data_IF_155256436032
#
_entry.id   IF_155256436032
#
_cell.length_a   1.000
_cell.length_b   1.000
_cell.length_c   1.000
_cell.angle_alpha   90.00
_cell.angle_beta   90.00
_cell.angle_gamma   90.00
#
_symmetry.space_group_name_H-M   'P 1'
#
loop_
_entity.id
_entity.type
_entity.pdbx_description
1 polymer ?
#
# COMPACT_ATOMS: atom_id res chain seq x y z
N UNK A 1 -2.70 18.45 -32.90
CA UNK A 1 -1.41 18.74 -32.99
C UNK A 1 -0.47 18.85 -31.58
N UNK A 2 -1.10 19.50 -30.46
CA UNK A 2 -0.44 19.06 -29.36
C UNK A 2 -1.14 17.57 -28.85
N UNK A 3 -1.23 16.89 -28.70
CA UNK A 3 -1.81 15.09 -28.70
C UNK A 3 -0.93 14.34 -29.25
N UNK A 4 0.24 15.00 -30.83
CA UNK A 4 0.92 14.35 -31.37
C UNK A 4 1.87 14.48 -31.26
N UNK A 5 2.72 15.44 -30.03
CA UNK A 5 4.08 15.96 -29.41
C UNK A 5 3.85 15.81 -28.35
N UNK A 6 3.34 14.72 -27.85
CA UNK A 6 3.36 13.81 -26.38
C UNK A 6 4.17 12.68 -26.75
N UNK A 7 3.44 11.95 -28.00
CA UNK A 7 3.80 10.57 -28.68
C UNK A 7 5.44 10.67 -29.24
N UNK A 8 6.25 11.51 -29.55
CA UNK A 8 7.24 11.77 -30.43
C UNK A 8 8.56 12.12 -29.15
N UNK A 9 8.72 12.27 -27.96
CA UNK A 9 9.53 12.04 -26.59
C UNK A 9 9.90 11.16 -26.04
N UNK A 10 9.69 10.14 -26.58
CA UNK A 10 10.58 8.59 -25.94
C UNK A 10 11.19 7.84 -26.94
N UNK A 11 12.21 8.45 -27.35
CA UNK A 11 13.40 7.88 -28.08
C UNK A 11 13.99 6.97 -27.53
N UNK A 12 13.59 6.14 -26.86
CA UNK A 12 14.30 5.17 -25.90
C UNK A 12 14.17 4.19 -27.30
N UNK A 13 15.13 2.93 -27.34
CA UNK A 13 14.84 1.96 -28.47
C UNK A 13 13.96 0.79 -27.73
N UNK A 14 12.87 0.33 -28.67
CA UNK A 14 11.65 -0.21 -28.12
C UNK A 14 11.69 -1.38 -27.69
N UNK A 15 12.05 -1.59 -26.45
CA UNK A 15 12.01 -2.89 -25.44
C UNK A 15 10.46 -2.66 -25.47
N UNK A 16 9.67 -3.76 -26.62
CA UNK A 16 8.18 -4.20 -26.52
C UNK A 16 7.91 -5.18 -25.88
N UNK A 17 7.83 -4.99 -24.71
CA UNK A 17 7.22 -6.22 -23.96
C UNK A 17 6.45 -6.93 -24.64
N UNK A 18 6.26 -8.07 -24.82
CA UNK A 18 5.68 -9.15 -25.33
C UNK A 18 5.23 -9.71 -24.11
N UNK A 19 3.38 -9.79 -24.24
CA UNK A 19 2.91 -10.57 -23.20
C UNK A 19 3.31 -12.20 -22.86
N UNK A 20 3.70 -12.23 -21.67
CA UNK A 20 3.74 -13.54 -21.05
C UNK A 20 2.41 -14.27 -20.87
N UNK A 21 2.15 -15.44 -20.75
CA UNK A 21 0.67 -15.70 -20.12
C UNK A 21 0.43 -15.11 -18.82
N UNK A 22 0.22 -13.75 -18.73
CA UNK A 22 0.13 -13.77 -17.50
C UNK A 22 -1.33 -13.91 -17.17
N UNK A 23 -1.69 -15.25 -15.75
CA UNK A 23 -2.36 -15.25 -15.62
C UNK A 23 -3.49 -13.99 -15.61
N UNK A 24 -4.36 -13.81 -16.45
CA UNK A 24 -5.48 -12.53 -16.36
C UNK A 24 -6.36 -13.03 -15.42
N UNK A 25 -6.98 -11.74 -14.78
CA UNK A 25 -8.30 -11.71 -13.86
C UNK A 25 -9.39 -12.31 -14.91
N UNK A 26 -9.57 -13.99 -14.32
CA UNK A 26 -11.13 -14.37 -14.66
C UNK A 26 -12.00 -14.19 -14.76
N UNK A 27 -12.80 -14.66 -15.02
CA UNK A 27 -14.67 -13.96 -14.81
C UNK A 27 -15.23 -14.32 -13.33
N UNK A 28 -14.51 -15.38 -12.67
CA UNK A 28 -14.59 -15.94 -11.55
C UNK A 28 -13.50 -14.92 -10.44
N UNK A 29 -12.52 -13.65 -10.63
CA UNK A 29 -12.12 -12.71 -10.14
C UNK A 29 -12.77 -12.01 -10.57
N UNK A 30 -13.37 -11.47 -11.54
CA UNK A 30 -14.10 -10.24 -11.54
C UNK A 30 -15.82 -10.53 -10.43
N UNK A 31 -16.31 -11.93 -10.71
CA UNK A 31 -17.23 -12.21 -9.62
C UNK A 31 -17.32 -11.71 -8.50
N UNK A 32 -16.02 -12.49 -7.78
CA UNK A 32 -15.44 -12.30 -6.29
C UNK A 32 -15.34 -11.08 -5.99
N UNK A 33 -14.46 -10.36 -6.27
CA UNK A 33 -14.26 -8.69 -6.15
C UNK A 33 -15.66 -7.82 -6.30
N UNK A 34 -16.64 -8.21 -7.20
CA UNK A 34 -17.27 -7.45 -7.39
C UNK A 34 -18.45 -7.63 -6.26
N UNK A 35 -18.52 -8.70 -6.05
CA UNK A 35 -19.74 -9.53 -5.36
C UNK A 35 -19.54 -9.19 -3.67
N UNK A 36 -17.91 -9.16 -3.32
CA UNK A 36 -17.62 -8.86 -1.86
C UNK A 36 -17.86 -6.72 -2.21
N UNK A 37 -17.31 -6.51 -2.57
CA UNK A 37 -18.14 -5.19 -2.60
C UNK A 37 -19.50 -4.45 -2.63
N UNK A 38 -20.24 -5.18 -3.35
CA UNK A 38 -21.61 -4.88 -3.13
C UNK A 38 -22.14 -5.74 -2.03
N UNK A 39 -21.51 -6.68 -1.45
CA UNK A 39 -22.45 -7.05 -0.49
C UNK A 39 -21.62 -6.00 0.85
N UNK A 40 -20.61 -5.57 1.09
CA UNK A 40 -20.32 -4.49 1.80
C UNK A 40 -21.06 -3.38 1.50
N UNK A 41 -21.27 -2.88 0.37
CA UNK A 41 -21.99 -1.69 0.36
C UNK A 41 -23.61 -1.82 0.60
N UNK A 42 -23.98 -2.85 0.18
CA UNK A 42 -24.99 -3.33 0.42
C UNK A 42 -25.28 -2.91 2.24
N UNK A 43 -24.66 -3.99 3.10
CA UNK A 43 -24.63 -4.24 4.02
C UNK A 43 -24.55 -2.50 4.67
N UNK A 44 -23.78 -1.70 4.08
CA UNK A 44 -23.51 0.18 4.55
C UNK A 44 -24.71 0.70 4.47
N UNK A 45 -25.38 0.49 3.36
CA UNK A 45 -26.23 1.26 2.64
C UNK A 45 -27.57 0.37 4.08
N UNK A 46 -28.26 -0.39 3.74
CA UNK A 46 -29.03 -1.20 4.88
C UNK A 46 -29.18 -0.28 6.06
N UNK A 47 -28.10 -0.49 6.84
CA UNK A 47 -27.85 0.20 8.18
C UNK A 47 -27.60 1.69 8.31
N UNK A 48 -27.16 2.60 6.86
CA UNK A 48 -27.68 3.98 6.68
C UNK A 48 -29.17 4.20 6.97
N UNK A 49 -30.13 3.06 6.24
CA UNK A 49 -31.67 3.50 6.19
C UNK A 49 -32.31 3.10 7.14
N UNK A 50 -31.87 1.77 7.94
CA UNK A 50 -32.59 1.19 8.94
C UNK A 50 -32.89 2.32 10.09
N UNK A 51 -31.43 2.61 10.55
CA UNK A 51 -30.59 3.21 11.78
C UNK A 51 -30.78 4.92 11.81
N UNK A 52 -31.60 5.63 10.49
CA UNK A 52 -31.23 7.19 10.30
C UNK A 52 -31.88 7.65 11.14
N UNK A 53 -32.93 6.77 11.93
CA UNK A 53 -33.92 7.68 13.15
C UNK A 53 -33.02 7.28 15.01
N UNK A 54 -32.12 6.67 15.17
CA UNK A 54 -31.23 6.77 16.10
C UNK A 54 -30.60 7.44 16.30
N UNK A 55 -29.68 8.05 15.31
CA UNK A 55 -28.22 8.17 15.42
C UNK A 55 -28.03 9.37 16.31
N UNK A 56 -27.60 8.53 17.56
CA UNK A 56 -26.47 10.24 18.38
C UNK A 56 -25.41 10.20 17.91
N UNK A 57 -25.09 11.43 18.56
CA UNK A 57 -23.65 11.71 18.24
C UNK A 57 -22.64 10.44 18.66
N UNK A 58 -22.97 10.30 20.10
CA UNK A 58 -21.75 9.13 20.80
C UNK A 58 -22.28 7.72 20.00
N UNK A 59 -23.28 7.41 19.40
CA UNK A 59 -23.48 5.99 18.87
C UNK A 59 -22.84 6.23 17.70
N UNK A 60 -22.77 7.19 16.55
CA UNK A 60 -22.20 6.96 15.41
C UNK A 60 -20.57 7.01 15.73
N UNK A 61 -20.21 7.85 16.96
CA UNK A 61 -18.59 7.88 17.26
C UNK A 61 -18.05 6.96 17.60
N UNK A 62 -18.78 6.05 18.30
CA UNK A 62 -18.52 5.12 19.68
C UNK A 62 -18.94 3.99 19.77
N UNK A 63 -19.99 3.48 18.32
CA UNK A 63 -20.31 2.07 18.10
C UNK A 63 -21.16 1.82 19.15
N UNK A 64 -21.51 2.69 20.71
CA UNK A 64 -22.49 2.14 21.42
C UNK A 64 -21.69 1.24 22.63
N UNK A 65 -20.78 0.92 22.63
CA UNK A 65 -19.82 0.13 23.37
C UNK A 65 -20.08 -1.07 24.01
N UNK A 66 -20.82 -1.76 23.62
CA UNK A 66 -21.11 -2.92 23.78
C UNK A 66 -21.20 -4.46 22.91
N UNK A 67 -20.24 -3.91 22.24
CA UNK A 67 -19.73 -5.31 21.55
C UNK A 67 -19.03 -6.12 21.75
N UNK A 68 -19.50 -6.99 21.88
CA UNK A 68 -18.18 -8.43 22.20
C UNK A 68 -16.74 -7.95 21.68
N UNK A 69 -15.98 -9.37 22.43
CA UNK A 69 -14.44 -8.79 22.12
C UNK A 69 -14.18 -9.34 20.74
N UNK A 70 -15.01 -10.05 20.27
CA UNK A 70 -15.03 -10.88 19.05
C UNK A 70 -14.86 -10.34 17.48
N UNK A 71 -16.11 -9.54 17.84
CA UNK A 71 -16.74 -8.24 16.77
C UNK A 71 -15.33 -7.29 17.39
N UNK A 72 -15.63 -6.35 18.11
CA UNK A 72 -13.85 -5.39 18.56
C UNK A 72 -12.63 -5.60 17.74
N UNK A 73 -12.21 -6.89 18.20
CA UNK A 73 -11.02 -7.75 17.45
C UNK A 73 -11.19 -7.92 15.57
N UNK A 74 -11.91 -8.17 15.02
CA UNK A 74 -12.66 -7.88 13.81
C UNK A 74 -12.46 -6.77 12.97
N UNK A 75 -13.12 -6.03 13.91
CA UNK A 75 -12.92 -4.67 13.53
C UNK A 75 -11.61 -3.91 13.54
N UNK A 76 -10.75 -4.33 14.58
CA UNK A 76 -9.56 -3.62 14.90
C UNK A 76 -8.59 -4.53 13.95
N UNK A 77 -8.54 -5.61 13.33
CA UNK A 77 -7.61 -6.52 12.53
C UNK A 77 -8.08 -5.63 10.85
N UNK A 78 -9.30 -5.47 10.63
CA UNK A 78 -9.49 -4.89 9.49
C UNK A 78 -9.13 -3.54 9.66
N UNK A 79 -8.97 -2.53 10.77
CA UNK A 79 -8.92 -1.45 10.08
C UNK A 79 -7.27 -1.29 10.53
N UNK A 80 -6.46 -2.24 10.72
CA UNK A 80 -4.81 -2.48 10.81
C UNK A 80 -4.42 -3.37 9.35
N UNK A 81 -4.91 -4.19 9.03
CA UNK A 81 -4.76 -4.61 7.43
C UNK A 81 -5.36 -3.72 6.35
N UNK A 82 -4.15 -2.53 6.54
CA UNK A 82 -4.68 -1.51 4.97
C UNK A 82 -3.85 -1.73 4.32
N UNK A 83 -4.06 -1.15 2.96
CA UNK A 83 -3.75 -1.53 1.65
C UNK A 83 -2.27 -0.96 1.92
N UNK A 84 -1.74 -0.02 2.48
CA UNK A 84 -0.38 0.17 2.78
C UNK A 84 0.27 -1.04 3.30
N UNK A 85 0.16 -1.65 4.40
CA UNK A 85 0.33 -2.54 4.94
C UNK A 85 1.07 -3.85 4.26
N UNK A 86 -0.37 -4.18 3.86
CA UNK A 86 -0.57 -5.40 2.77
C UNK A 86 0.19 -5.36 1.49
N UNK A 87 0.61 -4.30 0.89
CA UNK A 87 1.34 -4.09 -0.43
C UNK A 87 2.77 -3.77 -0.11
N UNK A 88 3.13 -2.95 1.15
CA UNK A 88 4.04 -1.99 1.56
C UNK A 88 4.96 -2.60 2.02
N UNK A 89 4.59 -3.71 2.90
CA UNK A 89 6.13 -4.45 4.00
C UNK A 89 6.09 -5.31 2.87
N UNK A 90 5.64 -5.96 1.72
CA UNK A 90 6.38 -6.87 1.12
C UNK A 90 7.43 -6.69 -0.25
N UNK A 91 7.19 -5.25 -0.24
CA UNK A 91 7.59 -4.44 -1.18
C UNK A 91 8.89 -3.78 -0.41
N UNK A 92 8.94 -3.54 0.85
CA UNK A 92 9.76 -2.70 1.45
C UNK A 92 10.97 -4.14 1.54
N UNK A 93 10.82 -5.30 1.91
CA UNK A 93 11.40 -6.69 1.86
C UNK A 93 11.82 -6.86 0.91
N UNK A 94 11.49 -6.47 -0.13
CA UNK A 94 11.99 -6.98 -1.83
C UNK A 94 12.85 -5.96 -2.24
N UNK A 95 12.96 -4.63 -1.76
CA UNK A 95 13.47 -3.71 -2.47
C UNK A 95 14.99 -3.81 -1.07
N UNK A 96 14.76 -3.61 -0.08
CA UNK A 96 15.84 -3.27 1.05
C UNK A 96 16.23 -4.63 1.48
N UNK A 97 16.27 -6.28 1.84
CA UNK A 97 16.48 -7.42 1.55
C UNK A 97 15.67 -7.71 3.07
N UNK A 98 16.35 -8.55 3.48
CA UNK A 98 15.51 -8.96 4.93
C UNK A 98 15.50 -8.36 6.21
N UNK A 99 15.17 -7.04 5.98
CA UNK A 99 15.58 -6.44 7.38
C UNK A 99 14.46 -6.71 8.35
N UNK A 100 13.11 -6.82 7.60
CA UNK A 100 11.94 -7.32 8.68
C UNK A 100 11.87 -8.44 9.43
N UNK A 101 12.91 -9.42 9.23
CA UNK A 101 13.28 -10.08 10.10
C UNK A 101 13.00 -9.82 11.77
N UNK A 102 13.29 -9.18 11.63
CA UNK A 102 13.77 -8.48 13.00
C UNK A 102 12.27 -8.32 14.30
N UNK A 103 11.14 -8.11 13.35
CA UNK A 103 9.76 -8.19 13.97
C UNK A 103 9.13 -9.70 14.50
N UNK A 104 10.11 -10.59 14.12
CA UNK A 104 10.17 -12.30 14.87
C UNK A 104 10.47 -11.73 16.24
N UNK A 105 10.97 -11.16 16.15
CA UNK A 105 11.67 -11.00 17.58
C UNK A 105 11.03 -10.14 18.72
N UNK A 106 11.35 -8.79 18.19
CA UNK A 106 10.40 -7.66 18.34
C UNK A 106 9.47 -7.29 18.71
N UNK A 107 7.77 -8.37 17.95
CA UNK A 107 6.31 -8.36 18.27
C UNK A 107 6.69 -9.27 19.70
N UNK A 108 7.31 -10.66 20.04
CA UNK A 108 6.92 -11.13 20.99
C UNK A 108 7.46 -9.98 22.62
N UNK A 109 8.54 -9.35 22.55
CA UNK A 109 8.79 -8.49 23.51
C UNK A 109 8.02 -7.25 23.70
N UNK A 110 7.37 -6.63 22.31
CA UNK A 110 6.40 -5.64 22.58
C UNK A 110 4.77 -6.14 22.79
N UNK A 111 4.82 -7.23 22.85
CA UNK A 111 3.43 -7.32 23.73
C UNK A 111 3.50 -7.93 24.94
N UNK A 112 4.99 -8.70 24.77
CA UNK A 112 4.80 -8.96 26.98
C UNK A 112 4.62 -7.27 27.41
N UNK A 113 5.49 -6.69 27.04
CA UNK A 113 5.62 -4.92 27.70
C UNK A 113 4.23 -4.39 27.55
N UNK A 114 3.38 -4.80 26.67
CA UNK A 114 1.91 -4.13 26.53
C UNK A 114 1.56 -4.84 27.67
N UNK A 115 1.43 -6.10 27.78
CA UNK A 115 0.52 -7.38 28.85
C UNK A 115 0.86 -6.33 29.98
N UNK A 116 2.29 -6.37 30.23
CA UNK A 116 2.53 -6.22 31.94
C UNK A 116 2.67 -4.55 32.37
N UNK A 117 2.99 -3.67 31.34
CA UNK A 117 2.87 -2.25 31.55
C UNK A 117 1.79 -1.32 31.11
N UNK A 118 1.44 -1.66 29.85
CA UNK A 118 0.16 -1.18 29.80
C UNK A 118 -1.45 -1.56 29.87
N UNK A 119 -1.55 -2.64 30.28
CA UNK A 119 -2.64 -3.51 30.12
C UNK A 119 -3.20 -3.19 31.78
N UNK A 120 -2.31 -3.25 32.56
CA UNK A 120 -2.28 -2.43 33.86
C UNK A 120 -3.19 -1.44 34.30
N UNK A 121 -2.85 -0.40 33.41
CA UNK A 121 -3.01 1.36 33.84
C UNK A 121 -4.51 1.44 32.67
N UNK A 122 -5.10 0.45 31.70
CA UNK A 122 -5.79 0.53 30.94
C UNK A 122 -6.76 -0.23 32.03
N UNK A 123 -6.54 -1.41 32.30
CA UNK A 123 -7.74 -1.88 33.17
C UNK A 123 -8.20 -0.97 34.43
N UNK A 124 -7.45 -0.28 35.48
CA UNK A 124 -7.85 0.74 36.34
C UNK A 124 -8.65 1.67 35.87
N UNK A 125 -8.00 2.59 34.59
CA UNK A 125 -9.03 3.77 33.59
C UNK A 125 -10.57 3.23 33.52
N UNK A 126 -10.84 1.50 33.72
CA UNK A 126 -12.00 1.16 32.87
C UNK A 126 -12.67 1.10 31.58
N UNK A 127 -11.30 1.49 30.97
CA UNK A 127 -11.75 2.23 29.58
C UNK A 127 -11.63 1.12 28.44
N UNK A 128 -11.12 -0.19 28.80
CA UNK A 128 -11.09 -1.61 27.67
C UNK A 128 -11.17 -2.25 28.99
N UNK A 129 -11.49 -3.89 28.28
CA UNK A 129 -11.16 -4.98 28.98
C UNK A 129 -9.80 -5.53 29.04
N UNK A 130 -8.92 -5.82 30.31
CA UNK A 130 -7.56 -6.19 29.82
C UNK A 130 -7.51 -7.09 28.82
N UNK A 131 -8.43 -8.37 28.65
CA UNK A 131 -7.67 -9.07 27.52
C UNK A 131 -8.74 -8.62 26.66
N UNK A 132 -9.13 -7.39 25.83
CA UNK A 132 -9.40 -7.06 24.95
C UNK A 132 -8.22 -6.12 23.94
N UNK A 133 -7.45 -5.80 25.57
CA UNK A 133 -6.03 -5.10 24.78
C UNK A 133 -4.95 -6.49 24.14
N UNK A 134 -4.56 -7.01 24.52
CA UNK A 134 -4.04 -8.44 24.82
C UNK A 134 -4.22 -9.34 23.24
N UNK A 135 -5.97 -9.12 23.04
CA UNK A 135 -6.00 -10.05 22.15
C UNK A 135 -6.12 -9.17 21.18
N UNK A 136 -6.71 -7.95 21.28
CA UNK A 136 -5.71 -6.85 19.79
C UNK A 136 -4.71 -6.82 19.40
N UNK A 137 -3.43 -6.96 20.58
CA UNK A 137 -1.85 -7.08 20.19
C UNK A 137 -1.95 -8.11 19.52
N UNK A 138 -2.54 -9.49 20.13
CA UNK A 138 -1.94 -10.58 18.84
C UNK A 138 -2.99 -10.43 17.74
N UNK A 139 -3.91 -9.94 17.55
CA UNK A 139 -4.71 -9.77 16.23
C UNK A 139 -3.70 -8.88 15.67
N UNK A 140 -3.33 -8.06 15.58
CA UNK A 140 -2.85 -7.19 15.00
C UNK A 140 -1.29 -7.49 14.72
N UNK A 141 -0.28 -8.23 15.30
CA UNK A 141 1.03 -9.00 15.32
C UNK A 141 1.26 -9.83 14.42
N UNK A 142 0.04 -10.85 14.68
CA UNK A 142 -0.03 -12.88 13.30
C UNK A 142 -0.20 -12.22 11.65
N UNK A 143 -1.11 -10.91 11.97
CA UNK A 143 -1.04 -10.47 9.92
C UNK A 143 0.40 -9.61 9.45
N UNK A 144 0.79 -9.09 10.45
CA UNK A 144 1.85 -8.21 9.98
C UNK A 144 3.37 -9.20 10.26
N UNK A 145 3.54 -9.98 10.97
CA UNK A 145 4.33 -11.23 10.52
C UNK A 145 4.37 -12.01 9.18
N UNK A 146 2.94 -12.30 9.03
CA UNK A 146 2.53 -13.20 7.20
C UNK A 146 3.19 -12.30 6.75
N UNK A 147 2.95 -10.71 6.63
CA UNK A 147 2.87 -10.10 5.17
C UNK A 147 4.64 -9.62 5.49
N UNK A 148 5.18 -9.38 6.29
CA UNK A 148 6.80 -9.77 6.44
C UNK A 148 7.45 -10.89 5.65
N UNK A 149 6.85 -12.30 6.10
CA UNK A 149 7.02 -13.69 5.15
C UNK A 149 6.90 -13.23 3.83
N UNK A 150 5.77 -13.10 3.77
CA UNK A 150 5.46 -12.93 2.38
C UNK A 150 6.23 -12.07 1.57
N UNK A 151 6.84 -10.85 1.61
CA UNK A 151 7.91 -9.85 1.13
C UNK A 151 9.18 -10.99 1.05
N UNK A 152 9.55 -11.99 1.87
CA UNK A 152 10.88 -12.52 1.73
C UNK A 152 10.51 -13.61 0.79
N UNK A 153 9.16 -14.19 0.61
CA UNK A 153 8.97 -15.37 -0.47
C UNK A 153 8.70 -14.47 -1.96
N UNK A 154 8.40 -12.99 -1.81
CA UNK A 154 8.64 -12.26 -3.02
C UNK A 154 10.08 -12.26 -3.50
N UNK A 155 10.90 -11.86 -2.34
CA UNK A 155 12.01 -11.31 -2.94
C UNK A 155 12.75 -12.63 -3.27
N UNK A 156 12.88 -13.82 -2.63
CA UNK A 156 12.98 -14.92 -3.48
C UNK A 156 12.85 -16.05 -4.77
N UNK A 157 11.50 -15.46 -5.10
CA UNK A 157 10.72 -15.70 -6.25
C UNK A 157 11.59 -14.93 -7.67
N UNK A 158 12.15 -13.44 -6.94
CA UNK A 158 12.38 -12.70 -8.24
C UNK A 158 13.88 -11.75 -7.60
N UNK A 159 14.57 -12.64 -6.88
CA UNK A 159 15.78 -12.76 -7.09
C UNK A 159 16.73 -12.44 -8.22
N UNK A 160 16.68 -13.71 -9.05
CA UNK A 160 17.72 -13.63 -10.80
C UNK A 160 16.69 -12.92 -11.18
N UNK A 161 15.51 -12.65 -11.44
CA UNK A 161 14.32 -11.75 -12.61
C UNK A 161 13.97 -10.65 -12.14
N UNK A 162 14.44 -9.23 -11.71
CA UNK A 162 13.46 -7.95 -11.73
C UNK A 162 12.40 -7.77 -12.53
N UNK A 163 11.18 -8.18 -11.78
CA UNK A 163 10.07 -8.04 -12.98
C UNK A 163 9.92 -6.11 -13.22
N UNK A 164 10.89 -5.73 -12.27
CA UNK A 164 10.61 -3.91 -12.92
C UNK A 164 11.17 -3.68 -14.03
N UNK A 165 12.51 -4.31 -13.81
CA UNK A 165 13.80 -4.25 -15.00
C UNK A 165 13.06 -4.80 -16.62
N UNK A 166 12.36 -5.46 -16.18
CA UNK A 166 11.74 -6.31 -17.44
C UNK A 166 10.65 -5.76 -17.71
N UNK A 167 9.80 -4.54 -17.60
CA UNK A 167 9.25 -3.49 -17.37
C UNK A 167 7.67 -4.38 -17.60
N UNK A 168 7.53 -5.30 -16.84
CA UNK A 168 6.26 -6.23 -15.91
C UNK A 168 5.53 -5.40 -15.51
N UNK A 169 5.98 -4.60 -14.79
CA UNK A 169 5.46 -3.40 -13.42
C UNK A 169 6.26 -2.34 -14.10
N UNK A 170 5.08 -1.15 -13.33
CA UNK A 170 5.56 0.04 -13.71
C UNK A 170 5.88 0.74 -12.77
N UNK A 171 4.99 0.27 -11.50
CA UNK A 171 5.78 1.09 -10.22
C UNK A 171 6.01 -0.16 -9.60
N UNK A 172 6.37 0.25 -8.39
CA UNK A 172 7.14 -0.78 -7.09
C UNK A 172 6.07 -1.50 -6.52
N UNK A 173 4.68 -0.65 -6.44
CA UNK A 173 3.50 -1.21 -5.48
C UNK A 173 2.71 -2.49 -6.32
N UNK A 174 3.18 -2.32 -7.58
CA UNK A 174 2.32 -3.35 -8.37
C UNK A 174 2.61 -4.70 -8.11
N UNK A 175 4.01 -4.36 -7.71
CA UNK A 175 4.82 -6.28 -7.60
C UNK A 175 4.21 -7.15 -6.84
N UNK A 176 3.52 -6.99 -5.43
CA UNK A 176 3.22 -7.80 -4.45
C UNK A 176 1.85 -8.32 -5.47
N UNK A 177 0.73 -7.76 -5.99
CA UNK A 177 -0.35 -8.10 -7.26
C UNK A 177 0.23 -9.00 -8.33
N UNK A 178 1.67 -8.81 -8.60
CA UNK A 178 1.50 -9.72 -9.67
C UNK A 178 2.17 -10.77 -9.28
N UNK A 179 3.19 -10.68 -7.94
CA UNK A 179 3.34 -12.30 -7.59
C UNK A 179 2.13 -13.01 -7.21
N UNK A 180 1.42 -12.07 -6.40
CA UNK A 180 -0.32 -12.76 -6.51
C UNK A 180 -0.91 -13.69 -8.01
N UNK A 181 -1.09 -12.99 -8.67
CA UNK A 181 -1.62 -13.48 -9.89
C UNK A 181 -0.84 -14.52 -10.79
N UNK A 182 0.92 -14.37 -10.14
CA UNK A 182 1.79 -15.34 -11.03
C UNK A 182 1.39 -16.24 -10.53
N UNK A 183 1.08 -16.54 -9.08
CA UNK A 183 1.41 -17.46 -8.05
C UNK A 183 -0.20 -18.68 -7.59
N UNK A 184 -0.91 -17.50 -7.66
CA UNK A 184 -2.10 -18.14 -7.22
C UNK A 184 -3.55 -18.09 -8.41
N UNK A 185 -2.99 -17.43 -9.52
CA UNK A 185 -4.25 -17.39 -10.85
C UNK A 185 -4.00 -18.59 -11.49
N UNK A 186 -3.95 -19.93 -11.10
CA UNK A 186 -4.23 -20.84 -11.25
C UNK A 186 -5.42 -21.34 -10.46
N UNK A 187 -5.66 -20.86 -9.89
CA UNK A 187 -6.92 -20.90 -9.02
C UNK A 187 -7.96 -19.71 -8.59
N UNK A 188 -8.84 -20.15 -9.32
CA UNK A 188 -10.30 -18.87 -10.48
C UNK A 188 -10.17 -18.07 -8.84
N UNK A 189 -10.49 -17.10 -8.98
CA UNK A 189 -11.56 -16.71 -7.77
C UNK A 189 -10.54 -15.49 -6.44
N UNK A 190 -9.03 -16.33 -6.32
CA UNK A 190 -8.16 -16.39 -5.44
C UNK A 190 -7.28 -14.79 -6.06
N UNK A 191 -7.40 -14.55 -6.76
CA UNK A 191 -6.74 -12.91 -7.26
C UNK A 191 -8.21 -11.98 -6.96
N UNK A 192 -9.07 -12.39 -7.36
CA UNK A 192 -10.46 -11.85 -6.90
C UNK A 192 -10.71 -11.16 -5.78
N UNK A 193 -10.38 -12.66 -4.50
CA UNK A 193 -10.73 -12.09 -3.72
C UNK A 193 -9.08 -11.41 -2.83
N UNK A 194 -7.97 -11.55 -3.46
CA UNK A 194 -6.71 -11.07 -2.76
C UNK A 194 -6.76 -8.99 -3.30
N UNK A 195 -7.78 -8.69 -4.26
CA UNK A 195 -8.05 -7.54 -4.82
C UNK A 195 -9.36 -6.93 -4.04
N UNK A 196 -9.94 -7.97 -3.70
CA UNK A 196 -10.91 -7.31 -3.00
C UNK A 196 -10.85 -6.87 -1.58
N UNK A 197 -9.69 -7.42 -0.91
CA UNK A 197 -9.07 -7.24 0.46
C UNK A 197 -8.29 -5.79 0.51
N UNK A 198 -7.26 -6.06 -0.57
CA UNK A 198 -6.90 -4.74 -0.70
C UNK A 198 -8.20 -3.25 -1.36
N UNK A 199 -8.62 -3.65 -1.37
CA UNK A 199 -10.01 -2.33 -1.71
C UNK A 199 -10.70 -2.45 -0.41
N UNK A 200 -11.15 -3.21 0.16
CA UNK A 200 -11.82 -3.06 1.76
C UNK A 200 -10.47 -2.57 2.73
N UNK A 201 -9.57 -3.01 2.57
CA UNK A 201 -8.62 -2.65 3.73
C UNK A 201 -8.16 -1.20 3.42
N UNK A 202 -7.90 -0.45 2.45
CA UNK A 202 -7.99 0.54 1.81
C UNK A 202 -9.75 1.34 2.49
N UNK A 203 -10.57 1.15 2.06
CA UNK A 203 -12.18 1.70 2.19
C UNK A 203 -11.93 1.62 3.87
N UNK A 204 -11.13 0.79 4.51
CA UNK A 204 -11.22 0.64 6.10
C UNK A 204 -10.66 2.15 6.93
N UNK A 205 -9.16 2.06 6.63
CA UNK A 205 -8.20 2.78 6.73
C UNK A 205 -8.58 4.36 6.30
N UNK A 206 -9.25 4.07 5.62
CA UNK A 206 -9.99 5.81 4.66
C UNK A 206 -11.44 5.95 5.62
N UNK A 207 -11.93 5.21 6.20
CA UNK A 207 -13.15 5.50 6.53
C UNK A 207 -12.97 5.84 7.90
N UNK A 208 -12.03 5.22 8.94
CA UNK A 208 -11.40 5.55 9.79
C UNK A 208 -10.93 6.89 10.16
N UNK A 209 -10.14 6.70 9.41
CA UNK A 209 -8.97 8.28 9.27
C UNK A 209 -10.07 9.63 9.04
N UNK A 210 -10.95 9.35 8.40
CA UNK A 210 -12.02 10.76 7.83
C UNK A 210 -12.89 10.33 9.60
N UNK A 211 -13.25 9.74 9.62
CA UNK A 211 -14.45 9.94 10.81
C UNK A 211 -14.08 10.18 11.90
N UNK A 212 -12.36 9.60 11.93
CA UNK A 212 -11.34 10.23 13.40
C UNK A 212 -10.95 11.54 13.76
N UNK A 213 -10.80 11.84 12.29
CA UNK A 213 -10.83 13.73 11.73
C UNK A 213 -12.15 14.71 12.32
N UNK A 214 -12.84 13.54 11.67
CA UNK A 214 -14.36 14.23 11.64
C UNK A 214 -14.90 14.69 13.40
N UNK A 215 -14.31 13.40 14.59
CA UNK A 215 -14.53 13.76 15.48
C UNK A 215 -13.95 14.44 16.60
N UNK A 216 -13.07 14.76 16.02
CA UNK A 216 -11.90 15.60 17.17
C UNK A 216 -11.87 16.89 16.43
N UNK A 217 -12.24 17.53 14.98
CA UNK A 217 -12.66 18.73 14.54
C UNK A 217 -14.00 19.34 15.31
N UNK A 218 -14.71 18.12 15.53
CA UNK A 218 -15.81 18.38 15.97
C UNK A 218 -16.17 18.76 17.85
N UNK A 219 -15.15 17.94 18.72
CA UNK A 219 -15.43 18.22 19.74
C UNK A 219 -14.05 19.42 20.34
N UNK A 220 -12.93 19.34 19.67
CA UNK A 220 -11.78 20.09 19.88
C UNK A 220 -12.31 21.86 19.35
N UNK A 221 -12.80 21.50 18.35
CA UNK A 221 -12.94 22.91 17.42
C UNK A 221 -13.95 23.30 17.69
N UNK A 222 -15.12 22.78 17.25
CA UNK A 222 -16.46 23.71 16.46
C UNK A 222 -16.83 23.59 18.34
N UNK A 223 -17.37 22.57 19.08
CA UNK A 223 -17.52 22.51 20.60
C UNK A 223 -16.27 23.03 21.52
N UNK A 224 -15.09 23.47 21.04
CA UNK A 224 -14.53 23.85 21.86
C UNK A 224 -14.66 25.26 22.04
N UNK A 225 -14.63 26.00 20.40
CA UNK A 225 -15.19 27.39 20.33
C UNK A 225 -16.46 27.55 20.67
N UNK A 226 -17.74 26.84 20.42
CA UNK A 226 -18.72 27.52 20.92
C UNK A 226 -19.30 27.10 22.40
N UNK A 227 -19.49 27.96 23.27
CA UNK A 227 -19.84 28.05 24.58
C UNK A 227 -21.01 27.38 24.43
N UNK A 228 -22.31 27.21 23.18
CA UNK A 228 -23.48 26.93 23.08
C UNK A 228 -23.58 25.12 23.00
N UNK A 229 -24.27 24.76 23.79
CA UNK A 229 -24.80 23.41 23.95
C UNK A 229 -25.17 23.27 22.73
N UNK A 230 -24.71 22.58 22.00
CA UNK A 230 -25.45 22.16 20.32
C UNK A 230 -26.22 20.57 20.63
N UNK A 231 -27.29 20.81 20.05
CA UNK A 231 -28.03 19.74 19.65
C UNK A 231 -27.97 18.62 19.41
N UNK A 232 -27.83 17.49 19.75
CA UNK A 232 -27.71 16.29 18.89
C UNK A 232 -27.44 16.51 17.21
N UNK A 233 -28.82 16.90 17.18
CA UNK A 233 -29.11 16.52 15.86
C UNK A 233 -28.68 17.11 14.77
N UNK A 234 -27.96 18.70 15.18
CA UNK A 234 -27.02 19.46 14.91
C UNK A 234 -25.76 18.84 14.57
N UNK A 235 -25.13 18.64 15.90
CA UNK A 235 -23.77 17.77 15.62
C UNK A 235 -23.72 16.89 15.03
N UNK A 236 -24.15 15.95 15.09
CA UNK A 236 -23.81 14.81 13.67
C UNK A 236 -24.36 15.38 12.25
N UNK A 237 -24.91 16.47 12.16
CA UNK A 237 -25.25 16.99 11.12
C UNK A 237 -23.82 17.61 10.41
N UNK A 238 -23.29 18.39 11.41
CA UNK A 238 -21.65 18.92 11.24
C UNK A 238 -20.52 17.74 11.19
N UNK A 239 -21.04 16.71 11.66
CA UNK A 239 -19.65 15.92 11.83
C UNK A 239 -20.11 15.19 10.86
N UNK A 240 -21.09 15.09 10.04
CA UNK A 240 -21.01 14.10 8.72
C UNK A 240 -20.56 15.17 7.31
N UNK A 241 -21.24 16.63 7.69
CA UNK A 241 -20.23 17.59 6.74
C UNK A 241 -18.87 17.39 6.92
N UNK A 242 -18.40 17.81 8.16
CA UNK A 242 -16.91 17.96 7.91
C UNK A 242 -16.22 16.30 7.44
N UNK A 243 -16.89 15.01 7.51
CA UNK A 243 -16.50 13.84 7.29
C UNK A 243 -16.29 13.83 5.87
N UNK A 244 -17.51 14.24 4.91
CA UNK A 244 -17.50 14.67 3.34
C UNK A 244 -16.42 15.39 2.95
N UNK A 245 -16.13 16.66 3.33
CA UNK A 245 -15.07 17.79 3.23
C UNK A 245 -14.18 17.11 3.52
N UNK A 246 -13.08 16.37 4.34
CA UNK A 246 -12.19 15.67 4.43
C UNK A 246 -12.33 14.49 3.04
N UNK A 247 -13.03 14.37 2.76
CA UNK A 247 -13.34 13.04 2.08
C UNK A 247 -12.50 13.70 0.55
N UNK A 248 -13.23 14.52 0.55
CA UNK A 248 -13.17 15.18 -0.88
C UNK A 248 -11.72 15.75 -1.21
N UNK A 249 -11.19 16.80 0.29
CA UNK A 249 -9.71 16.62 0.31
C UNK A 249 -9.04 15.30 0.19
N UNK A 250 -9.04 14.11 0.38
CA UNK A 250 -8.39 13.55 0.43
C UNK A 250 -8.20 13.09 -1.25
N UNK A 251 -9.53 13.01 -1.59
CA UNK A 251 -9.49 12.70 -3.47
C UNK A 251 -8.69 13.66 -3.91
N UNK A 252 -8.81 14.86 -3.68
CA UNK A 252 -7.75 15.70 -3.95
C UNK A 252 -6.49 16.10 -4.12
N UNK A 253 -5.92 15.13 -2.83
CA UNK A 253 -4.41 14.78 -2.78
C UNK A 253 -3.86 13.66 -3.76
N UNK A 254 -5.03 12.98 -4.53
CA UNK A 254 -4.50 11.87 -4.75
C UNK A 254 -3.84 12.32 -5.97
N UNK A 255 -4.19 13.65 -6.74
CA UNK A 255 -3.11 14.48 -7.62
C UNK A 255 -1.93 14.61 -7.18
N UNK A 256 -1.50 15.11 -6.31
CA UNK A 256 -0.62 15.16 -5.39
C UNK A 256 0.35 13.97 -5.43
N UNK A 257 -0.52 12.91 -4.78
CA UNK A 257 0.32 11.48 -4.16
C UNK A 257 0.99 11.36 -5.78
N UNK A 258 0.65 11.41 -7.03
CA UNK A 258 1.32 11.17 -7.76
C UNK A 258 1.89 11.34 -8.12
N UNK A 259 2.78 12.47 -8.09
CA UNK A 259 3.98 13.62 -7.97
C UNK A 259 5.00 12.92 -7.42
N UNK A 260 4.22 12.16 -6.19
CA UNK A 260 5.53 11.24 -5.17
C UNK A 260 5.60 10.31 -5.62
N UNK A 261 6.89 10.24 -5.60
CA UNK A 261 7.53 8.88 -6.27
C UNK A 261 7.28 7.59 -5.40
N UNK A 262 8.03 7.58 -4.29
CA UNK A 262 8.01 6.70 -3.09
C UNK A 262 6.53 6.87 -2.03
N UNK A 263 5.30 6.65 -2.79
CA UNK A 263 4.12 6.91 -1.89
C UNK A 263 4.13 6.14 -0.43
N UNK A 264 4.92 5.33 -0.24
CA UNK A 264 4.39 4.32 0.15
C UNK A 264 5.37 4.84 1.81
N UNK A 265 7.27 4.98 1.41
CA UNK A 265 8.33 5.81 2.16
C UNK A 265 7.29 6.88 2.60
N UNK A 266 6.97 7.92 1.98
CA UNK A 266 6.38 9.13 2.27
C UNK A 266 5.54 9.18 3.76
N UNK A 267 4.38 8.35 3.05
CA UNK A 267 3.79 7.38 4.40
C UNK A 267 3.87 7.07 5.67
N UNK A 268 4.98 5.99 5.77
CA UNK A 268 5.88 5.57 6.90
C UNK A 268 6.36 6.45 7.51
N UNK A 269 7.33 7.53 6.78
CA UNK A 269 7.46 8.43 7.14
C UNK A 269 7.03 9.46 8.26
N UNK A 270 6.01 10.03 7.46
CA UNK A 270 4.88 11.18 8.05
C UNK A 270 4.70 10.09 9.67
N UNK A 271 3.66 8.39 9.51
CA UNK A 271 3.17 7.92 10.55
C UNK A 271 4.37 8.29 11.69
N UNK A 272 6.06 7.84 11.43
CA UNK A 272 7.30 7.83 12.50
C UNK A 272 7.31 9.43 12.80
N UNK A 273 7.65 10.24 12.00
CA UNK A 273 7.83 11.64 12.29
C UNK A 273 6.41 12.68 13.31
N UNK A 274 5.72 11.78 13.19
CA UNK A 274 4.34 12.58 14.37
C UNK A 274 3.91 11.73 15.01
N UNK A 275 3.91 10.34 14.75
CA UNK A 275 3.52 9.25 15.98
C UNK A 275 4.65 9.32 17.10
N UNK A 276 5.95 9.33 16.79
CA UNK A 276 6.47 9.24 17.94
C UNK A 276 6.84 10.66 19.33
N UNK A 277 6.44 11.66 18.79
CA UNK A 277 6.19 12.92 20.25
C UNK A 277 4.83 12.26 20.60
N UNK A 278 3.76 12.26 20.21
CA UNK A 278 2.43 11.89 20.59
C UNK A 278 2.83 10.22 21.47
N UNK A 279 3.55 9.40 21.00
CA UNK A 279 3.39 8.11 21.98
C UNK A 279 4.61 8.34 22.66
N UNK A 280 5.70 9.09 22.83
CA UNK A 280 6.54 9.80 24.20
C UNK A 280 5.30 10.39 25.08
N UNK A 281 4.47 11.22 24.82
CA UNK A 281 3.73 11.96 25.38
C UNK A 281 3.07 11.02 26.51
N UNK A 282 2.61 10.09 25.85
CA UNK A 282 1.37 8.78 25.94
C UNK A 282 2.70 8.01 27.08
N UNK A 283 3.35 7.80 27.23
CA UNK A 283 4.68 7.43 28.15
C UNK A 283 4.32 8.42 29.47
N UNK A 284 5.22 9.29 29.08
CA UNK A 284 5.14 10.12 29.87
C UNK A 284 3.50 10.40 30.66
N UNK A 285 2.62 10.44 30.68
CA UNK A 285 1.53 10.88 31.19
C UNK A 285 1.06 9.53 31.77
N UNK A 286 1.48 8.30 31.47
CA UNK A 286 1.12 7.18 31.78
C UNK A 286 1.97 6.92 33.33
N UNK A 287 3.16 6.76 32.87
CA UNK A 287 4.28 6.25 34.39
C UNK A 287 5.43 7.36 34.36
N UNK A 288 4.95 9.20 34.39
CA UNK A 288 6.34 9.51 34.85
C UNK A 288 5.42 11.48 35.63
N UNK A 289 4.90 10.69 36.61
CA UNK A 289 3.83 11.36 37.42
C UNK A 289 4.79 12.77 37.73
N UNK A 290 6.00 12.88 37.78
CA UNK A 290 6.47 14.28 38.10
C UNK A 290 6.67 14.91 37.11
N UNK A 291 6.26 14.47 35.68
CA UNK A 291 6.24 15.97 34.75
C UNK A 291 5.03 16.50 34.55
N UNK A 292 5.36 18.09 34.52
CA UNK A 292 4.02 19.29 34.38
C UNK A 292 3.80 19.20 33.24
N UNK A 293 1.86 19.69 32.82
CA UNK A 293 1.81 20.16 31.58
C UNK A 293 2.85 21.13 30.95
N UNK A 294 3.26 21.91 31.31
CA UNK A 294 4.30 22.70 30.20
C UNK A 294 5.58 22.26 29.89
N UNK A 295 5.72 21.34 30.63
CA UNK A 295 7.16 19.96 30.37
C UNK A 295 6.74 19.51 29.12
N UNK A 296 5.61 18.71 29.55
CA UNK A 296 4.82 17.85 28.59
C UNK A 296 5.20 18.65 27.47
N UNK A 297 4.35 19.22 26.96
CA UNK A 297 4.31 20.57 25.81
C UNK A 297 5.60 21.00 25.15
N UNK A 298 6.11 21.45 26.60
CA UNK A 298 7.93 21.70 25.64
C UNK A 298 8.52 20.84 24.95
N UNK A 299 8.30 19.50 26.23
CA UNK A 299 8.79 18.52 25.20
C UNK A 299 8.28 17.33 23.73
N UNK A 300 6.99 17.65 23.78
CA UNK A 300 6.36 17.29 22.52
C UNK A 300 6.72 18.51 21.39
N UNK A 301 6.49 19.27 21.55
CA UNK A 301 7.10 20.83 20.67
C UNK A 301 8.44 20.55 19.64
N UNK A 302 9.52 20.28 20.66
CA UNK A 302 10.73 20.00 20.62
C UNK A 302 11.48 18.75 20.06
N UNK A 303 10.70 17.63 20.80
CA UNK A 303 10.30 15.87 19.84
C UNK A 303 10.09 16.39 18.37
N UNK A 304 8.83 16.68 18.16
CA UNK A 304 8.27 17.46 16.52
C UNK A 304 9.38 17.91 15.99
N UNK A 305 9.37 19.05 16.51
CA UNK A 305 10.51 19.85 15.77
C UNK A 305 12.22 18.96 15.50
N UNK A 306 12.38 18.17 16.33
CA UNK A 306 13.97 17.46 15.94
C UNK A 306 13.20 16.40 15.11
N UNK A 307 12.02 15.59 14.80
CA UNK A 307 11.73 14.65 14.17
C UNK A 307 11.52 15.01 12.85
N UNK A 308 10.93 16.64 12.23
CA UNK A 308 10.67 16.77 11.45
C UNK A 308 12.15 17.39 10.79
N UNK A 309 13.03 17.99 11.99
CA UNK A 309 14.25 18.25 10.96
C UNK A 309 15.19 16.70 10.34
N UNK A 310 14.92 15.68 11.25
CA UNK A 310 15.67 14.40 10.97
C UNK A 310 15.10 14.12 9.70
N UNK A 311 13.63 13.83 9.46
CA UNK A 311 12.81 13.43 8.65
C UNK A 311 12.95 14.01 7.42
N UNK A 312 12.55 15.34 7.43
CA UNK A 312 12.16 16.24 6.06
C UNK A 312 13.73 16.29 5.89
N UNK A 313 14.92 16.37 6.44
CA UNK A 313 16.73 16.35 6.55
C UNK A 313 16.73 15.20 5.27
N UNK A 314 15.94 13.80 6.30
CA UNK A 314 16.21 12.78 5.56
C UNK A 314 16.06 12.19 3.69
N UNK A 315 14.31 13.25 3.82
CA UNK A 315 14.11 13.32 2.49
C UNK A 315 14.52 14.20 1.59
N UNK A 316 15.71 15.30 2.23
CA UNK A 316 16.21 16.00 0.97
C UNK A 316 17.36 15.32 0.72
N UNK A 317 18.50 15.01 1.87
CA UNK A 317 19.66 14.73 1.82
C UNK A 317 19.55 13.79 0.83
N UNK A 318 18.79 12.82 0.96
CA UNK A 318 18.81 11.29 0.06
C UNK A 318 19.52 10.47 0.70
N UNK A 319 19.72 9.78 1.96
CA UNK A 319 21.02 9.42 2.47
C UNK A 319 21.07 7.80 1.55
N UNK A 320 22.43 7.40 1.14
CA UNK A 320 22.30 6.38 0.64
C UNK A 320 21.63 5.11 1.04
N UNK A 321 20.91 4.31 0.22
CA UNK A 321 19.90 3.00 1.02
C UNK A 321 20.37 1.91 -0.22
N UNK A 322 21.14 0.85 0.49
CA UNK A 322 21.67 -0.42 -0.20
C UNK A 322 20.46 -0.95 -0.93
N UNK A 323 20.27 -0.82 -2.09
CA UNK A 323 18.77 -1.48 -2.91
C UNK A 323 19.41 -2.71 -3.28
N UNK A 324 18.65 -3.96 -3.45
CA UNK A 324 19.15 -5.51 -3.56
C UNK A 324 19.81 -5.14 -5.13
N UNK A 325 20.41 -6.10 -5.67
CA UNK A 325 21.40 -6.21 -6.61
C UNK A 325 20.19 -6.69 -7.53
N UNK A 326 20.40 -5.77 -8.70
CA UNK A 326 19.27 -5.78 -10.12
C UNK A 326 19.83 -7.54 -10.80
N UNK A 327 19.17 -8.34 -11.31
CA UNK A 327 19.79 -9.69 -11.65
C UNK A 327 18.46 -9.57 -12.63
N UNK A 328 19.25 -9.75 -14.07
CA UNK A 328 18.15 -10.32 -15.74
C UNK A 328 18.08 -11.45 -15.87
N UNK A 329 19.45 -12.66 -14.80
CA UNK A 329 20.35 -13.52 -15.52
C UNK A 329 19.59 -14.60 -16.08
N UNK A 330 18.22 -15.23 -14.96
CA UNK A 330 17.51 -16.20 -15.23
C UNK A 330 15.60 -15.02 -15.87
N UNK A 331 15.64 -13.82 -16.35
CA UNK A 331 14.46 -13.49 -16.65
C UNK A 331 14.43 -14.45 -17.89
N UNK A 332 12.76 -14.46 -18.11
CA UNK A 332 12.12 -15.29 -19.30
C UNK A 332 12.25 -13.86 -20.56
N UNK A 333 13.79 -13.73 -21.03
CA UNK A 333 13.89 -12.92 -22.02
C UNK A 333 13.51 -13.84 -23.22
N UNK A 334 12.79 -13.30 -24.09
CA UNK A 334 11.68 -13.25 -25.04
C UNK A 334 13.50 -13.32 -26.18
N UNK A 335 12.86 -14.12 -27.20
CA UNK A 335 13.98 -14.78 -27.98
C UNK A 335 14.26 -13.96 -29.06
N UNK A 336 14.78 -12.57 -28.49
CA UNK A 336 14.94 -11.34 -28.84
C UNK A 336 16.47 -11.77 -29.95
N UNK A 337 17.53 -12.53 -28.70
CA UNK A 337 18.59 -12.99 -29.15
C UNK A 337 18.99 -13.92 -30.00
N UNK A 338 17.83 -14.85 -30.34
CA UNK A 338 17.76 -16.31 -30.56
C UNK A 338 16.93 -15.85 -32.23
N UNK A 339 16.09 -14.59 -31.73
CA UNK A 339 15.47 -14.17 -33.37
C UNK A 339 16.54 -13.29 -34.45
N UNK A 340 17.49 -12.67 -33.58
CA UNK A 340 18.13 -11.82 -34.45
C UNK A 340 19.53 -12.94 -34.67
N UNK A 341 19.51 -13.56 -34.13
CA UNK A 341 20.40 -14.61 -35.07
C UNK A 341 20.68 -15.50 -35.86
N UNK A 342 18.49 -16.15 -35.45
CA UNK A 342 17.76 -16.82 -36.75
C UNK A 342 18.06 -15.40 -38.19
N UNK A 343 17.58 -14.60 -37.69
CA UNK A 343 17.55 -13.40 -38.72
C UNK A 343 18.67 -13.22 -39.48
N UNK A 344 19.85 -13.42 -38.84
CA UNK A 344 21.07 -12.82 -39.47
C UNK A 344 21.37 -14.25 -40.57
N UNK A 345 21.36 -15.17 -39.85
CA UNK A 345 21.53 -16.59 -40.10
C UNK A 345 20.70 -16.82 -41.54
N UNK A 346 19.18 -16.39 -41.82
CA UNK A 346 18.74 -16.22 -42.49
C UNK A 346 19.14 -15.26 -43.87
N UNK A 347 19.09 -14.04 -43.31
CA UNK A 347 20.06 -13.25 -44.40
C UNK A 347 20.80 -13.55 -45.11
N UNK A 348 21.97 -14.19 -44.18
CA UNK A 348 23.01 -14.68 -44.85
C UNK A 348 22.76 -15.68 -45.54
N UNK A 349 22.26 -16.91 -45.42
CA UNK A 349 21.48 -17.99 -46.49
C UNK A 349 21.23 -17.08 -47.92
N UNK A 350 20.29 -15.76 -47.68
CA UNK A 350 19.61 -15.24 -48.71
C UNK A 350 20.53 -14.72 -49.62
N UNK A 351 21.35 -13.74 -48.82
CA UNK A 351 22.81 -13.35 -49.62
C UNK A 351 23.41 -14.20 -50.09
N UNK A 352 23.47 -15.21 -50.01
CA UNK A 352 24.46 -16.62 -50.84
C UNK A 352 23.98 -17.03 -51.63
N UNK A 353 22.49 -17.60 -51.67
CA UNK A 353 21.16 -18.34 -53.13
C UNK A 353 21.47 -16.96 -54.17
N UNK A 354 21.62 -15.52 -53.41
CA UNK A 354 21.54 -14.35 -54.43
C UNK A 354 22.51 -14.90 -55.27
N UNK A 355 23.57 -14.54 -54.58
CA UNK A 355 25.19 -14.34 -55.00
C UNK A 355 25.57 -15.80 -56.25
N UNK A 356 24.68 -17.09 -55.63
CA UNK A 356 24.54 -18.11 -56.40
C UNK A 356 23.97 -18.29 -57.71
N UNK A 357 22.75 -17.47 -57.41
CA UNK A 357 22.23 -17.34 -58.58
C UNK A 357 23.19 -16.25 -59.66
N UNK A 358 23.13 -15.33 -59.11
CA UNK A 358 24.12 -14.63 -59.95
C UNK A 358 25.09 -14.89 -60.46
N UNK A 359 26.23 -15.53 -60.03
CA UNK A 359 27.17 -16.60 -60.86
C UNK A 359 26.67 -17.31 -62.00
N UNK A 360 25.39 -18.11 -61.37
CA UNK A 360 24.84 -18.88 -62.66
C UNK A 360 24.32 -18.38 -63.93
N UNK A 361 23.95 -16.89 -63.40
CA UNK A 361 23.46 -16.10 -64.70
C UNK A 361 24.21 -15.74 -65.47
N UNK A 362 25.67 -15.39 -64.92
CA UNK A 362 26.70 -14.69 -65.71
C UNK A 362 27.59 -15.73 -66.73
N UNK A 363 27.29 -17.02 -65.94
CA UNK A 363 27.44 -18.72 -66.63
C UNK A 363 27.13 -18.76 -67.76
N UNK A 364 25.69 -17.76 -67.71
CA UNK A 364 24.43 -18.47 -68.62
C UNK A 364 24.47 -17.02 -69.85
N UNK A 365 25.37 -16.17 -69.68
CA UNK A 365 25.39 -14.66 -70.83
C UNK A 365 24.12 -13.97 -70.40
N UNK A 366 23.48 -13.83 -69.27
CA UNK A 366 22.76 -12.75 -69.38
C UNK A 366 23.30 -11.87 -68.47
N UNK A 367 23.19 -10.16 -69.48
CA UNK A 367 23.64 -9.49 -68.73
C UNK A 367 23.01 -8.81 -67.50
N UNK A 368 23.13 -8.48 -66.19
CA UNK A 368 23.04 -8.23 -64.91
C UNK A 368 22.77 -6.34 -65.19
N UNK A 369 21.27 -5.94 -65.78
CA UNK A 369 20.96 -4.81 -64.87
C UNK A 369 20.38 -4.47 -63.89
N UNK A 370 21.48 -3.17 -63.00
CA UNK A 370 21.37 -3.03 -61.92
C UNK A 370 20.49 -1.84 -61.17
N UNK A 371 19.31 -2.40 -60.89
CA UNK A 371 18.02 -1.35 -60.02
C UNK A 371 18.86 -0.30 -59.41
N UNK A 372 18.72 0.77 -59.08
CA UNK A 372 19.37 1.31 -58.24
C UNK A 372 18.73 1.41 -56.60
#
# INVERSE_FOLDING_TARGET
QIVSLLVTMSSDPIVTAVPHPEHRFSVADYCVFIGMLSISAIIGIYYAFVDRRKTTTNEFLMGGRSMGVFPVALSVLASFLSAITLLGTPLEVYNYGTQYWIHLVVYPILMYITAYCFTPVFYNLKVTSSFEIIYMAVVLYAPALALAQAGLVLFAKYWDCDPIQTKRVSTPDQLFPLFVMETLGSFSGIPGLFVSGIFSGALSTVSSGVNSLAAVTLEDYVKGYTNFKMSEKKATLITKAIAIAFGILAIGMVGIAQLMGNVLQAALGLFGLLGCPIFALYIVGMFIPFISSKGALVGVLSGLTASLWVGIGAMISKPYNPLKPILVNNCPMNNYTTNLLNQQLYNNKTIELMMRTKRTRRRLGFVDTDCS
#
